data_IF_989658520455
#
_entry.id   IF_989658520455
#
_cell.length_a   1.000
_cell.length_b   1.000
_cell.length_c   1.000
_cell.angle_alpha   90.00
_cell.angle_beta   90.00
_cell.angle_gamma   90.00
#
_symmetry.space_group_name_H-M   'P 1'
#
loop_
_entity.id
_entity.type
_entity.pdbx_description
1 polymer ?
#
# COMPACT_ATOMS: atom_id res chain seq x y z
N UNK A 1 41.66 -12.26 -11.88
CA UNK A 1 40.82 -12.85 -11.08
C UNK A 1 39.50 -12.25 -10.75
N UNK A 2 38.86 -12.77 -11.67
CA UNK A 2 37.20 -12.66 -11.88
C UNK A 2 36.32 -12.71 -10.88
N UNK A 3 35.74 -11.69 -9.99
CA UNK A 3 34.81 -12.55 -9.02
C UNK A 3 33.80 -12.70 -9.52
N UNK A 4 33.05 -13.58 -9.64
CA UNK A 4 31.65 -13.63 -9.96
C UNK A 4 31.19 -13.49 -8.92
N UNK A 5 30.14 -12.20 -9.36
CA UNK A 5 29.07 -11.86 -8.53
C UNK A 5 27.84 -13.11 -8.27
N UNK A 6 27.83 -13.60 -7.13
CA UNK A 6 26.65 -14.23 -7.26
C UNK A 6 25.15 -14.16 -7.81
N UNK A 7 24.87 -15.03 -8.76
CA UNK A 7 23.83 -15.46 -9.52
C UNK A 7 22.75 -15.46 -8.42
N UNK A 8 22.30 -14.45 -7.97
CA UNK A 8 21.33 -14.66 -7.37
C UNK A 8 20.10 -14.78 -8.33
N UNK A 9 19.32 -15.86 -8.44
CA UNK A 9 18.02 -15.78 -9.15
C UNK A 9 17.33 -15.11 -8.60
N UNK A 10 17.53 -14.14 -9.95
CA UNK A 10 16.13 -13.44 -9.90
C UNK A 10 14.77 -13.99 -10.05
N UNK A 11 13.83 -14.84 -9.01
CA UNK A 11 12.90 -15.50 -9.58
C UNK A 11 11.83 -14.32 -10.87
N UNK A 12 11.86 -14.35 -11.36
CA UNK A 12 11.04 -14.01 -12.56
C UNK A 12 9.73 -14.07 -12.04
N UNK A 13 9.26 -15.19 -11.40
CA UNK A 13 8.11 -15.04 -10.67
C UNK A 13 7.35 -14.13 -9.93
N UNK A 14 8.70 -13.38 -9.52
CA UNK A 14 8.50 -12.22 -8.58
C UNK A 14 8.40 -11.29 -9.07
N UNK A 15 8.71 -10.59 -10.19
CA UNK A 15 8.30 -9.78 -11.10
C UNK A 15 7.52 -9.65 -12.26
N UNK A 16 6.35 -10.13 -11.95
CA UNK A 16 4.69 -10.39 -12.53
C UNK A 16 3.81 -8.69 -11.60
N UNK A 17 3.36 -8.51 -12.62
CA UNK A 17 2.62 -7.67 -12.13
C UNK A 17 1.82 -7.64 -11.33
N UNK A 18 0.68 -8.84 -11.00
CA UNK A 18 0.53 -8.66 -9.39
C UNK A 18 1.30 -9.59 -8.68
N UNK A 19 2.50 -10.10 -8.34
CA UNK A 19 3.16 -10.20 -7.13
C UNK A 19 3.76 -8.91 -6.62
N UNK A 20 4.08 -7.97 -7.42
CA UNK A 20 4.85 -6.63 -7.16
C UNK A 20 3.44 -5.67 -6.49
N UNK A 21 1.97 -6.11 -6.72
CA UNK A 21 0.61 -5.66 -6.24
C UNK A 21 0.38 -5.82 -5.30
N UNK A 22 0.70 -7.06 -4.56
CA UNK A 22 0.01 -8.00 -3.64
C UNK A 22 0.73 -6.75 -1.98
N UNK A 23 2.23 -6.81 -2.07
CA UNK A 23 2.78 -6.50 -1.27
C UNK A 23 2.42 -4.40 -0.96
N UNK A 24 1.89 -3.75 -1.97
CA UNK A 24 1.34 -2.62 -2.12
C UNK A 24 -0.17 -2.62 -1.71
N UNK A 25 -0.70 -3.65 -2.09
CA UNK A 25 -2.26 -3.70 -1.13
C UNK A 25 -2.39 -3.97 -0.12
N UNK A 26 -1.18 -4.71 0.59
CA UNK A 26 -1.52 -4.92 2.05
C UNK A 26 -0.72 -3.61 2.98
N UNK A 27 0.23 -3.05 2.21
CA UNK A 27 0.40 -1.98 3.07
C UNK A 27 -0.63 -0.48 3.22
N UNK A 28 -1.31 -0.86 2.06
CA UNK A 28 -2.63 0.05 2.12
C UNK A 28 -3.26 -0.10 3.08
N UNK A 29 -4.32 -1.48 3.25
CA UNK A 29 -4.75 -2.02 4.33
C UNK A 29 -4.21 -1.67 5.47
N UNK A 30 -2.86 -1.73 5.77
CA UNK A 30 -2.66 -1.47 7.16
C UNK A 30 -2.92 0.05 7.79
N UNK A 31 -2.63 1.10 6.47
CA UNK A 31 -2.50 2.50 6.87
C UNK A 31 -3.76 2.81 7.11
N UNK A 32 -5.20 1.86 6.50
CA UNK A 32 -6.53 2.36 6.84
C UNK A 32 -6.70 1.95 8.16
N UNK A 33 -6.28 0.66 8.41
CA UNK A 33 -6.66 0.38 9.84
C UNK A 33 -5.94 1.16 11.15
N UNK A 34 -4.55 2.03 10.58
CA UNK A 34 -4.27 3.08 11.30
C UNK A 34 -5.04 4.13 11.29
N UNK A 35 -5.51 4.14 10.25
CA UNK A 35 -6.41 6.04 10.14
C UNK A 35 -7.52 5.77 10.75
N UNK A 36 -8.55 4.46 10.70
CA UNK A 36 -9.53 4.06 11.23
C UNK A 36 -9.09 4.43 12.71
N UNK A 37 -8.14 3.66 13.33
CA UNK A 37 -7.72 3.84 14.81
C UNK A 37 -7.87 5.09 15.37
N UNK A 38 -6.84 6.15 14.14
CA UNK A 38 -7.05 7.83 15.21
C UNK A 38 -8.40 8.69 15.00
N UNK A 39 -8.80 8.05 13.68
CA UNK A 39 -10.26 8.25 13.94
C UNK A 39 -11.33 8.09 14.89
N UNK A 40 -11.44 7.09 14.95
CA UNK A 40 -12.30 6.50 16.06
C UNK A 40 -11.87 6.61 17.46
N UNK A 41 -10.83 6.46 18.24
CA UNK A 41 -9.78 6.25 19.21
C UNK A 41 -9.34 7.33 20.23
N UNK A 42 -9.05 8.43 18.83
CA UNK A 42 -8.63 9.59 19.58
C UNK A 42 -9.02 10.80 19.87
N UNK A 43 -9.26 11.77 20.55
CA UNK A 43 -9.85 12.71 21.06
C UNK A 43 -8.99 13.92 20.43
N UNK A 44 -9.26 14.10 19.17
CA UNK A 44 -8.88 15.23 17.94
C UNK A 44 -9.60 16.75 18.00
N UNK A 45 -9.20 17.80 17.87
CA UNK A 45 -9.50 18.87 17.54
C UNK A 45 -9.99 18.80 15.89
N UNK A 46 -11.23 19.40 15.80
CA UNK A 46 -12.07 19.09 14.42
C UNK A 46 -11.41 19.41 13.02
N UNK A 47 -10.28 20.25 13.18
CA UNK A 47 -8.71 20.32 11.76
C UNK A 47 -8.05 19.57 12.21
N UNK A 48 -7.95 18.97 13.13
CA UNK A 48 -6.73 17.10 12.77
C UNK A 48 -8.00 16.48 12.30
N UNK A 49 -9.01 16.34 13.16
CA UNK A 49 -9.98 15.11 12.54
C UNK A 49 -10.43 14.86 10.75
N UNK A 50 -10.21 16.56 10.53
CA UNK A 50 -10.59 16.60 8.61
C UNK A 50 -9.59 16.31 8.11
N UNK A 51 -8.47 16.62 8.92
CA UNK A 51 -6.84 15.99 7.63
C UNK A 51 -6.92 14.78 8.03
N UNK A 52 -7.08 13.77 8.95
CA UNK A 52 -7.46 12.53 9.30
C UNK A 52 -8.18 11.86 7.97
N UNK A 53 -9.10 12.59 8.26
CA UNK A 53 -10.62 11.89 7.04
C UNK A 53 -9.83 12.57 5.72
N UNK A 54 -9.28 13.51 5.11
CA UNK A 54 -8.68 13.69 4.07
C UNK A 54 -7.83 12.40 3.96
N UNK A 55 -7.07 12.47 4.80
CA UNK A 55 -5.70 10.71 4.53
C UNK A 55 -6.50 9.46 4.45
N UNK A 56 -7.39 9.41 4.75
CA UNK A 56 -8.69 7.98 4.58
C UNK A 56 -9.15 8.01 3.17
N UNK A 57 -9.69 8.94 2.85
CA UNK A 57 -10.03 9.78 1.38
C UNK A 57 -8.87 8.79 0.29
N UNK A 58 -7.46 9.56 0.22
CA UNK A 58 -6.60 9.40 -0.19
C UNK A 58 -5.73 8.13 0.08
N UNK A 59 -5.88 7.09 0.45
CA UNK A 59 -5.70 5.99 0.86
C UNK A 59 -6.51 5.44 0.06
N UNK A 60 -8.26 5.00 0.34
CA UNK A 60 -9.40 4.34 0.08
C UNK A 60 -9.55 4.95 -1.54
N UNK A 61 -8.79 6.02 -2.17
CA UNK A 61 -8.90 6.09 -3.78
C UNK A 61 -7.31 5.49 -4.12
N UNK A 62 -6.39 5.47 -3.66
CA UNK A 62 -5.21 4.57 -3.81
C UNK A 62 -5.55 3.05 -4.08
N UNK A 63 -6.31 2.37 -2.78
CA UNK A 63 -6.83 1.00 -2.84
C UNK A 63 -7.54 0.47 -4.15
N UNK A 64 -8.75 1.96 -4.86
CA UNK A 64 -9.46 1.38 -5.70
C UNK A 64 -8.40 1.29 -7.29
N UNK A 65 -7.57 2.63 -7.63
CA UNK A 65 -6.62 2.41 -7.98
C UNK A 65 -5.80 1.18 -8.32
N UNK A 66 -5.22 0.70 -7.33
CA UNK A 66 -4.46 -0.55 -7.48
C UNK A 66 -4.98 -1.55 -7.46
N UNK A 67 -6.75 -1.51 -7.24
CA UNK A 67 -7.12 -3.05 -7.59
C UNK A 67 -8.37 -2.88 -8.97
N UNK A 68 -8.05 -1.76 -9.74
CA UNK A 68 -8.67 -1.38 -10.93
C UNK A 68 -7.16 -1.91 -12.02
N UNK A 69 -6.14 -1.40 -11.72
CA UNK A 69 -4.88 -2.16 -12.31
C UNK A 69 -4.87 -3.44 -12.00
N UNK A 70 -4.79 -4.31 -11.20
CA UNK A 70 -5.11 -6.02 -10.97
C UNK A 70 -6.55 -6.28 -11.58
N UNK A 71 -7.59 -5.61 -12.04
CA UNK A 71 -9.05 -5.91 -12.72
C UNK A 71 -8.44 -5.70 -14.26
N UNK A 72 -7.79 -4.69 -14.69
CA UNK A 72 -7.19 -4.59 -16.79
C UNK A 72 -6.83 -6.15 -17.21
N UNK A 73 -7.16 -7.02 -16.77
CA UNK A 73 -6.36 -8.38 -17.28
C UNK A 73 -6.85 -9.13 -18.41
#
# INVERSE_FOLDING_TARGET
MSGALPWTPYHIAEQNFPALLEPVAAELARLTGRLETYHRRLHMAAVDRSRVDRAREVVARAQRELAALASER
#
